data_IF_999369139994
#
_entry.id   IF_999369139994
#
_cell.length_a   1.000
_cell.length_b   1.000
_cell.length_c   1.000
_cell.angle_alpha   90.00
_cell.angle_beta   90.00
_cell.angle_gamma   90.00
#
_symmetry.space_group_name_H-M   'P 1'
#
loop_
_entity.id
_entity.type
_entity.pdbx_description
1 polymer ?
#
# COMPACT_ATOMS: atom_id res chain seq x y z
N UNK A 1 -6.15 18.21 2.20
CA UNK A 1 -6.20 17.33 3.07
C UNK A 1 -7.01 16.20 2.32
N UNK A 2 -6.72 14.71 2.35
CA UNK A 2 -7.91 13.63 1.93
C UNK A 2 -8.77 13.39 2.52
N UNK A 3 -10.05 13.31 1.90
CA UNK A 3 -11.35 13.12 2.05
C UNK A 3 -11.29 11.69 2.72
N UNK A 4 -12.58 11.48 3.54
CA UNK A 4 -12.87 9.89 4.37
C UNK A 4 -13.36 9.17 2.91
N UNK A 5 -14.19 9.65 2.15
CA UNK A 5 -14.80 9.42 0.35
C UNK A 5 -13.06 8.21 -0.08
N UNK A 6 -12.47 9.85 -0.40
CA UNK A 6 -10.83 9.19 -0.91
C UNK A 6 -10.60 8.09 -0.20
N UNK A 7 -10.22 8.20 1.09
CA UNK A 7 -9.56 7.12 1.83
C UNK A 7 -10.84 5.60 1.46
N UNK A 8 -11.60 5.51 1.46
CA UNK A 8 -12.57 3.93 0.96
C UNK A 8 -12.34 4.02 0.03
N UNK A 9 -12.27 4.49 -0.97
CA UNK A 9 -12.06 4.60 -2.94
C UNK A 9 -10.57 3.75 -2.71
N UNK A 10 -9.55 4.62 -2.24
CA UNK A 10 -8.30 3.82 -1.80
C UNK A 10 -8.02 2.51 -1.49
N UNK A 11 -8.51 2.30 -0.36
CA UNK A 11 -8.67 1.29 0.23
C UNK A 11 -9.55 0.21 -0.60
N UNK A 12 -10.47 -0.01 -0.80
CA UNK A 12 -10.93 -0.30 -2.27
C UNK A 12 -10.03 -0.96 -2.84
N UNK A 13 -9.24 0.13 -3.77
CA UNK A 13 -8.49 -0.13 -5.13
C UNK A 13 -7.56 -1.35 -4.53
N UNK A 14 -7.04 -0.83 -3.34
CA UNK A 14 -6.04 -1.93 -2.86
C UNK A 14 -6.44 -3.51 -2.56
N UNK A 15 -7.39 -3.37 -1.87
CA UNK A 15 -8.06 -5.27 -1.81
C UNK A 15 -8.53 -5.41 -3.82
N UNK A 16 -8.91 -4.99 -4.29
CA UNK A 16 -9.14 -5.32 -5.72
C UNK A 16 -7.53 -5.79 -6.13
N UNK A 17 -6.64 -4.72 -6.10
CA UNK A 17 -5.19 -4.97 -6.31
C UNK A 17 -4.52 -6.17 -6.04
N UNK A 18 -4.83 -6.36 -4.65
CA UNK A 18 -4.50 -7.49 -4.06
C UNK A 18 -5.01 -8.95 -4.35
N UNK A 19 -6.37 -9.19 -4.63
CA UNK A 19 -6.83 -9.98 -5.28
C UNK A 19 -6.50 -10.12 -6.79
N UNK A 20 -5.92 -9.38 -7.66
CA UNK A 20 -5.42 -9.45 -8.51
C UNK A 20 -3.92 -9.92 -8.65
N UNK A 21 -3.24 -9.54 -7.53
CA UNK A 21 -1.60 -9.85 -7.42
C UNK A 21 -2.01 -11.24 -6.91
N UNK A 22 -2.65 -11.89 -5.87
CA UNK A 22 -3.31 -12.85 -5.81
C UNK A 22 -3.37 -14.45 -7.00
N UNK A 23 -3.86 -13.93 -8.00
CA UNK A 23 -4.22 -15.02 -9.30
C UNK A 23 -2.67 -14.61 -9.72
N UNK A 24 -1.56 -13.97 -10.02
CA UNK A 24 -0.68 -13.94 -10.57
C UNK A 24 0.72 -13.98 -9.85
N UNK A 25 0.90 -14.76 -8.64
CA UNK A 25 2.05 -15.12 -8.02
C UNK A 25 3.11 -16.19 -8.57
N UNK A 26 2.58 -16.80 -9.56
CA UNK A 26 3.36 -17.89 -10.90
C UNK A 26 3.56 -17.02 -11.87
N UNK A 27 3.05 -16.39 -12.46
CA UNK A 27 3.16 -15.57 -13.34
C UNK A 27 4.48 -14.82 -13.75
N UNK A 28 4.79 -13.94 -15.14
CA UNK A 28 5.75 -13.16 -15.35
C UNK A 28 5.48 -12.24 -15.22
N UNK A 29 4.34 -12.10 -15.09
CA UNK A 29 4.38 -10.18 -14.81
C UNK A 29 3.80 -9.93 -13.42
N UNK A 30 4.04 -9.03 -12.91
CA UNK A 30 3.05 -8.12 -11.19
C UNK A 30 2.85 -7.01 -11.03
N UNK A 31 2.25 -6.66 -10.03
CA UNK A 31 1.89 -5.51 -10.04
C UNK A 31 3.33 -4.75 -9.09
N UNK A 32 3.96 -3.74 -9.48
CA UNK A 32 5.32 -3.37 -9.13
C UNK A 32 5.03 -2.06 -8.29
N UNK A 33 3.67 -0.97 -8.69
CA UNK A 33 3.68 0.07 -8.02
C UNK A 33 2.16 0.43 -8.23
N UNK A 34 1.36 1.27 -7.02
CA UNK A 34 0.38 1.49 -7.04
C UNK A 34 0.49 3.11 -6.60
N UNK A 35 0.01 3.94 -7.28
CA UNK A 35 0.22 5.66 -6.22
C UNK A 35 -0.74 5.85 -6.51
N UNK A 36 -1.38 6.87 -5.44
CA UNK A 36 -2.07 7.72 -5.73
C UNK A 36 -1.80 9.25 -5.36
N UNK A 37 -1.51 9.98 -7.20
CA UNK A 37 -1.30 11.10 -7.14
C UNK A 37 -2.38 11.97 -6.37
N UNK A 38 -2.16 13.38 -6.45
CA UNK A 38 -3.20 14.61 -5.79
C UNK A 38 -3.76 14.51 -7.27
N UNK A 39 -4.88 15.08 -6.61
CA UNK A 39 -5.60 15.83 -7.66
C UNK A 39 -4.62 17.32 -8.32
N UNK A 40 -5.29 17.27 -9.36
CA UNK A 40 -4.14 18.56 -9.72
C UNK A 40 -6.03 19.89 -10.25
N UNK A 41 -6.89 19.45 -9.92
CA UNK A 41 -7.83 20.11 -10.00
C UNK A 41 -8.76 19.63 -9.05
N UNK A 42 -9.57 20.53 -8.41
CA UNK A 42 -10.53 20.03 -7.18
C UNK A 42 -12.18 19.19 -8.22
N UNK A 43 -11.96 19.37 -9.11
CA UNK A 43 -12.88 19.21 -9.99
C UNK A 43 -12.36 17.25 -11.11
N UNK A 44 -10.91 16.84 -10.72
CA UNK A 44 -10.53 16.21 -11.49
C UNK A 44 -11.23 14.51 -10.23
N UNK A 45 -11.58 13.89 -11.61
CA UNK A 45 -12.02 11.92 -10.50
C UNK A 45 -10.64 11.80 -9.84
N UNK A 46 -10.52 11.23 -8.89
CA UNK A 46 -9.15 10.86 -8.16
C UNK A 46 -8.74 9.27 -9.02
N UNK A 47 -7.55 9.53 -9.20
CA UNK A 47 -6.60 8.73 -9.75
C UNK A 47 -6.35 7.41 -9.28
N UNK A 48 -5.91 6.68 -9.80
CA UNK A 48 -4.41 5.91 -9.32
C UNK A 48 -3.77 5.32 -11.02
N UNK A 49 -2.18 5.27 -10.11
CA UNK A 49 -1.16 5.01 -11.43
C UNK A 49 -1.01 3.25 -10.77
N UNK A 50 -0.94 2.57 -11.70
CA UNK A 50 -0.72 0.83 -11.43
C UNK A 50 0.53 0.73 -12.28
N UNK A 51 1.77 0.80 -11.81
CA UNK A 51 2.79 0.34 -12.50
C UNK A 51 2.81 -1.32 -12.54
N UNK A 52 3.35 -1.93 -13.67
CA UNK A 52 3.74 -3.63 -13.62
C UNK A 52 4.96 -3.70 -14.22
N UNK A 53 5.45 -4.99 -13.96
CA UNK A 53 6.70 -5.27 -14.65
C UNK A 53 6.30 -6.76 -15.17
N UNK A 54 6.65 -6.51 -16.14
CA UNK A 54 6.50 -7.84 -17.47
C UNK A 54 7.66 -8.48 -18.22
N UNK A 55 7.83 -9.73 -18.75
CA UNK A 55 8.82 -10.06 -18.89
C UNK A 55 9.98 -9.46 -19.62
N UNK A 56 11.01 -9.39 -19.99
CA UNK A 56 12.54 -9.07 -20.39
C UNK A 56 12.61 -7.29 -19.83
N UNK A 57 12.12 -7.04 -18.93
CA UNK A 57 12.19 -5.89 -17.70
C UNK A 57 10.94 -4.87 -18.19
N UNK A 58 10.08 -4.97 -18.87
CA UNK A 58 8.83 -3.93 -19.63
C UNK A 58 8.64 -4.04 -18.29
N UNK A 59 7.96 -2.39 -18.44
CA UNK A 59 7.69 -1.84 -17.11
C UNK A 59 6.52 -0.84 -18.05
N UNK A 60 5.18 -1.28 -17.25
CA UNK A 60 4.20 -0.69 -17.96
C UNK A 60 3.27 0.41 -16.79
N UNK A 61 2.80 1.67 -16.92
CA UNK A 61 1.92 2.62 -16.14
C UNK A 61 0.55 2.78 -16.31
N UNK A 62 -0.31 2.15 -16.01
CA UNK A 62 -1.94 2.39 -16.51
C UNK A 62 -2.38 3.37 -15.73
N UNK A 63 -3.30 4.30 -15.92
CA UNK A 63 -3.95 5.21 -15.15
C UNK A 63 -5.69 5.22 -15.27
N UNK A 64 -5.99 4.66 -14.06
CA UNK A 64 -7.34 3.98 -13.50
C UNK A 64 -7.68 5.48 -13.06
N UNK A 65 -9.34 5.11 -12.71
CA UNK A 65 -10.28 6.22 -11.86
C UNK A 65 -9.97 5.35 -10.52
N UNK A 66 -9.77 5.68 -8.93
CA UNK A 66 -9.42 5.17 -7.80
C UNK A 66 -11.11 4.83 -7.31
N UNK A 67 -12.15 4.65 -8.12
CA UNK A 67 -13.00 3.67 -8.03
C UNK A 67 -13.07 2.74 -8.87
N UNK A 68 -12.01 2.34 -9.59
CA UNK A 68 -11.51 1.43 -10.65
C UNK A 68 -11.91 -0.41 -9.37
N UNK A 69 -12.89 -0.91 -10.44
CA UNK A 69 -12.81 -2.52 -10.42
C UNK A 69 -11.66 -3.80 -10.45
N UNK A 70 -12.06 -4.90 -9.52
CA UNK A 70 -10.65 -5.50 -10.55
C UNK A 70 -10.53 -5.94 -11.81
N UNK A 71 -12.40 -5.82 -12.29
CA UNK A 71 -12.43 -6.49 -13.73
C UNK A 71 -12.04 -5.23 -14.45
N UNK A 72 -12.05 -3.88 -14.44
CA UNK A 72 -11.29 -2.86 -14.70
C UNK A 72 -10.36 -2.88 -14.78
N UNK A 73 -9.37 -2.99 -13.75
CA UNK A 73 -7.98 -3.29 -13.46
C UNK A 73 -7.30 -4.42 -14.56
N UNK A 74 -8.34 -5.27 -14.51
CA UNK A 74 -7.44 -6.83 -15.22
C UNK A 74 -7.98 -6.65 -16.58
N UNK A 75 -9.34 -6.15 -17.52
CA UNK A 75 -9.21 -5.06 -18.65
C UNK A 75 -8.10 -4.54 -19.56
N UNK A 76 -8.18 -3.44 -18.40
CA UNK A 76 -6.59 -2.29 -18.45
C UNK A 76 -5.32 -2.97 -18.95
N UNK A 77 -4.98 -4.42 -17.99
CA UNK A 77 -3.49 -5.17 -18.19
C UNK A 77 -4.13 -6.56 -18.77
N UNK A 78 -5.13 -6.77 -19.67
CA UNK A 78 -5.36 -7.87 -20.49
C UNK A 78 -5.14 -7.02 -22.16
N UNK A 79 -5.11 -5.68 -22.44
CA UNK A 79 -4.86 -5.40 -23.21
C UNK A 79 -3.27 -5.17 -23.39
N UNK A 80 -2.46 -5.12 -22.27
CA UNK A 80 -0.77 -5.09 -22.33
C UNK A 80 -0.20 -6.20 -23.22
N UNK A 81 -1.06 -7.02 -23.56
CA UNK A 81 -0.98 -8.39 -24.04
C UNK A 81 -0.68 -9.87 -22.94
N UNK A 82 -1.88 -10.27 -23.14
CA UNK A 82 -2.33 -11.42 -21.95
C UNK A 82 -0.67 -12.25 -21.44
N UNK A 83 -0.96 -12.15 -20.27
CA UNK A 83 -0.27 -12.46 -19.28
C UNK A 83 -0.79 -12.87 -17.58
N UNK A 84 -1.82 -11.84 -17.57
CA UNK A 84 -2.57 -11.98 -16.36
C UNK A 84 -3.51 -12.92 -16.60
N UNK A 85 -3.54 -13.50 -15.32
CA UNK A 85 -4.93 -14.88 -14.97
C UNK A 85 -6.13 -14.13 -14.83
N UNK A 86 -7.26 -13.95 -15.32
CA UNK A 86 -8.71 -13.37 -14.79
C UNK A 86 -8.63 -13.80 -13.38
N UNK A 87 -9.24 -12.87 -12.49
CA UNK A 87 -9.32 -13.25 -10.96
C UNK A 87 -10.70 -13.67 -10.83
N UNK A 88 -11.00 -14.24 -9.99
CA UNK A 88 -11.64 -15.41 -9.12
C UNK A 88 -12.69 -14.30 -8.70
N UNK A 89 -14.28 -14.14 -9.04
CA UNK A 89 -14.78 -13.79 -8.19
C UNK A 89 -14.89 -12.94 -7.05
N UNK A 90 -14.84 -14.55 -6.39
CA UNK A 90 -15.52 -14.23 -4.78
C UNK A 90 -13.84 -13.75 -4.02
N UNK A 91 -14.66 -13.12 -2.93
CA UNK A 91 -14.04 -12.29 -1.68
C UNK A 91 -13.14 -13.43 -0.86
N UNK A 92 -11.53 -13.57 -1.06
CA UNK A 92 -10.81 -14.38 -0.14
C UNK A 92 -11.14 -14.10 1.22
N UNK A 93 -12.03 -14.64 1.72
CA UNK A 93 -11.45 -14.39 3.35
C UNK A 93 -10.51 -15.45 4.01
N UNK A 94 -9.42 -14.54 4.49
CA UNK A 94 -7.94 -15.40 5.03
C UNK A 94 -7.38 -14.37 5.84
N UNK A 95 -6.64 -14.79 7.10
CA UNK A 95 -5.87 -14.49 7.96
C UNK A 95 -4.53 -14.63 7.68
N UNK A 96 -3.52 -13.50 8.00
CA UNK A 96 -1.98 -13.35 7.39
C UNK A 96 -1.57 -15.31 7.43
N UNK A 97 -0.93 -15.43 6.82
CA UNK A 97 -0.11 -16.85 6.97
C UNK A 97 0.92 -16.48 7.59
N UNK A 98 1.80 -17.17 8.24
CA UNK A 98 2.83 -17.05 9.27
C UNK A 98 3.87 -18.35 8.43
N UNK A 99 4.13 -18.11 7.63
CA UNK A 99 5.11 -19.10 6.83
C UNK A 99 5.86 -18.56 5.78
N UNK A 100 7.28 -18.94 5.28
CA UNK A 100 7.41 -18.34 3.67
C UNK A 100 7.41 -18.58 2.42
N UNK A 101 5.89 -17.71 2.58
CA UNK A 101 5.41 -17.97 1.15
C UNK A 101 5.90 -17.10 0.03
N UNK A 102 6.15 -16.94 -1.15
CA UNK A 102 6.81 -16.65 -2.11
C UNK A 102 6.31 -14.49 -1.83
N UNK A 103 6.89 -13.74 -2.06
CA UNK A 103 7.17 -12.62 -1.48
C UNK A 103 6.08 -11.85 -2.58
N UNK A 104 5.75 -12.48 -3.48
CA UNK A 104 5.01 -11.95 -4.20
C UNK A 104 3.26 -11.99 -3.56
N UNK A 105 2.77 -13.13 -2.90
CA UNK A 105 2.01 -13.48 -2.39
C UNK A 105 2.15 -12.62 -0.95
N UNK A 106 3.03 -12.34 -0.06
CA UNK A 106 3.20 -11.67 1.02
C UNK A 106 3.20 -10.26 0.73
N UNK A 107 3.12 -9.30 -0.43
CA UNK A 107 3.03 -8.44 -1.01
C UNK A 107 1.40 -8.12 -1.28
N UNK A 108 0.76 -9.14 -1.97
CA UNK A 108 -0.65 -8.97 -1.92
C UNK A 108 -1.25 -9.15 -0.80
N UNK A 109 -0.57 -9.66 0.33
CA UNK A 109 -1.74 -9.63 1.89
C UNK A 109 -1.02 -8.51 2.08
N UNK A 110 -0.06 -7.41 1.94
CA UNK A 110 0.50 -6.67 2.40
C UNK A 110 -0.77 -5.46 2.12
N UNK A 111 -1.42 -5.13 0.84
CA UNK A 111 -2.10 -4.69 0.04
C UNK A 111 -3.70 -4.87 0.46
N UNK A 112 -3.91 -6.37 1.06
CA UNK A 112 -5.25 -6.14 1.26
C UNK A 112 -5.37 -5.58 2.57
N UNK A 113 -4.52 -5.53 3.98
CA UNK A 113 -4.07 -5.41 5.27
C UNK A 113 -3.84 -3.86 5.08
N UNK A 114 -3.14 -2.95 4.21
CA UNK A 114 -3.34 -1.82 3.80
C UNK A 114 -4.87 -0.98 3.16
N UNK A 115 -5.47 -1.89 2.56
CA UNK A 115 -6.46 -2.03 1.71
C UNK A 115 -7.84 -1.76 3.39
N UNK A 116 -7.73 -2.42 3.83
CA UNK A 116 -8.63 -2.92 5.33
C UNK A 116 -8.53 -1.80 5.88
N UNK A 117 -7.07 -1.37 6.60
CA UNK A 117 -6.83 -0.96 7.59
C UNK A 117 -6.31 0.65 7.31
N UNK A 118 -6.39 1.41 5.65
CA UNK A 118 -6.20 2.51 5.74
C UNK A 118 -6.70 3.19 6.66
N UNK A 119 -7.90 3.42 6.70
CA UNK A 119 -8.24 4.70 8.24
C UNK A 119 -7.73 4.55 9.02
N UNK A 120 -6.89 3.42 10.09
CA UNK A 120 -6.22 3.22 10.91
C UNK A 120 -5.22 4.12 10.74
N UNK A 121 -4.89 4.08 9.56
CA UNK A 121 -3.40 4.92 9.07
C UNK A 121 -3.63 6.92 9.60
N UNK A 122 -5.19 7.16 9.29
CA UNK A 122 -6.02 8.35 9.26
C UNK A 122 -6.99 9.18 10.42
N UNK A 123 -7.21 7.45 10.90
CA UNK A 123 -7.96 8.24 12.64
C UNK A 123 -7.28 7.34 13.44
N UNK A 124 -6.96 7.75 14.52
CA UNK A 124 -5.95 7.15 15.98
C UNK A 124 -8.23 7.99 16.68
N UNK A 125 -8.56 6.67 17.70
CA UNK A 125 -9.35 6.70 18.39
C UNK A 125 -9.24 7.71 19.29
N UNK A 126 -10.16 8.71 19.59
CA UNK A 126 -10.28 9.61 20.30
C UNK A 126 -9.70 9.79 21.54
N UNK A 127 -9.74 8.73 22.13
CA UNK A 127 -9.64 8.33 23.96
C UNK A 127 -7.83 8.39 24.05
N UNK A 128 -6.89 8.14 22.88
CA UNK A 128 -5.93 7.99 23.30
C UNK A 128 -5.03 9.69 23.25
N UNK A 129 -5.68 10.50 23.55
CA UNK A 129 -5.30 12.03 22.72
C UNK A 129 -4.96 12.42 21.53
N UNK A 130 -5.54 12.88 20.45
CA UNK A 130 -5.59 12.73 19.35
C UNK A 130 -4.37 14.30 19.00
N UNK A 131 -3.09 13.73 18.50
CA UNK A 131 -2.33 14.25 17.41
C UNK A 131 -3.70 13.98 16.35
N UNK A 132 -3.87 14.94 15.36
CA UNK A 132 -4.88 15.40 14.01
C UNK A 132 -3.09 14.95 13.28
N UNK A 133 -2.98 13.55 12.83
CA UNK A 133 -2.09 13.39 11.58
C UNK A 133 -3.02 12.73 11.05
N UNK A 134 -3.50 13.74 10.05
CA UNK A 134 -4.05 13.83 9.11
C UNK A 134 -2.68 12.82 7.48
N UNK A 135 -2.81 11.58 7.95
CA UNK A 135 -2.30 10.84 6.77
C UNK A 135 -2.28 10.59 5.79
N UNK A 136 -2.00 10.41 4.74
CA UNK A 136 -2.33 10.13 3.33
C UNK A 136 -1.68 8.75 2.96
N UNK A 137 -2.17 7.61 2.19
CA UNK A 137 -1.41 6.65 1.72
C UNK A 137 -1.11 7.79 0.20
N UNK A 138 0.41 7.81 -0.29
CA UNK A 138 0.68 8.29 -1.35
C UNK A 138 0.88 6.73 -2.49
N UNK A 139 1.39 5.79 -2.04
CA UNK A 139 2.14 4.87 -2.73
C UNK A 139 2.24 3.71 -2.05
N UNK A 140 2.33 2.21 -2.56
CA UNK A 140 2.65 1.48 -2.35
C UNK A 140 3.36 0.82 -3.42
N UNK A 141 4.54 0.20 -3.19
CA UNK A 141 5.43 -0.96 -4.05
C UNK A 141 6.75 -2.10 -3.98
N UNK A 142 6.84 -2.70 -4.83
CA UNK A 142 7.33 -3.58 -4.66
C UNK A 142 9.05 -3.23 -5.33
N UNK A 143 9.77 -3.66 -4.41
CA UNK A 143 11.62 -3.15 -4.89
C UNK A 143 12.07 -4.60 -4.90
N UNK A 144 12.99 -4.34 -5.64
CA UNK A 144 13.98 -6.05 -5.66
C UNK A 144 13.19 -7.53 -5.40
N UNK A 145 12.28 -7.37 -5.49
CA UNK A 145 11.01 -8.37 -5.23
C UNK A 145 11.13 -8.83 -3.80
N UNK A 146 11.59 -8.48 -3.07
CA UNK A 146 11.66 -8.87 -1.46
C UNK A 146 11.26 -7.85 -0.28
N UNK A 147 11.10 -6.63 -0.83
CA UNK A 147 10.77 -5.42 -0.38
C UNK A 147 9.30 -4.65 -0.63
N UNK A 148 8.66 -4.54 0.52
CA UNK A 148 7.53 -3.44 0.11
C UNK A 148 8.09 -1.87 0.36
N UNK A 149 7.49 -1.44 -0.62
CA UNK A 149 7.41 0.32 0.05
C UNK A 149 6.54 0.95 0.09
N UNK A 150 6.27 1.44 1.53
CA UNK A 150 4.60 2.29 1.67
C UNK A 150 5.35 3.74 1.64
N UNK A 151 4.73 4.59 0.77
CA UNK A 151 5.12 6.09 1.01
C UNK A 151 3.86 6.53 1.35
N UNK A 152 3.72 7.49 3.11
CA UNK A 152 2.88 8.33 3.23
C UNK A 152 3.29 9.89 3.16
N UNK A 153 2.01 10.69 3.15
CA UNK A 153 2.47 11.80 3.54
C UNK A 153 1.59 12.07 4.66
N UNK A 154 2.75 12.67 5.98
CA UNK A 154 1.93 12.55 7.36
C UNK A 154 2.52 13.99 7.89
N UNK A 155 2.15 14.82 8.73
CA UNK A 155 2.74 15.64 9.52
C UNK A 155 3.80 16.61 8.80
N UNK A 156 3.27 17.03 7.21
CA UNK A 156 3.78 18.09 6.24
C UNK A 156 4.47 17.33 6.04
N UNK A 157 5.52 16.23 5.82
CA UNK A 157 6.37 15.11 5.11
C UNK A 157 5.62 14.30 4.40
N UNK A 158 6.57 13.49 3.46
CA UNK A 158 6.75 12.61 2.70
C UNK A 158 7.69 11.59 3.53
N UNK A 159 6.51 10.73 3.89
CA UNK A 159 7.87 9.19 4.47
C UNK A 159 7.04 8.04 3.60
N UNK A 160 9.15 7.31 3.69
CA UNK A 160 9.07 5.79 2.70
C UNK A 160 9.58 4.99 3.69
N UNK A 161 8.63 4.35 4.19
CA UNK A 161 8.60 2.81 4.90
C UNK A 161 9.34 1.72 3.96
N UNK A 162 10.22 1.25 4.28
CA UNK A 162 10.70 -0.12 3.81
C UNK A 162 9.91 -1.39 4.64
N UNK A 163 9.45 -2.24 3.76
CA UNK A 163 9.30 -3.69 4.42
C UNK A 163 10.15 -5.07 3.82
N UNK A 164 10.27 -5.57 4.69
CA UNK A 164 11.39 -6.50 4.04
C UNK A 164 10.13 -7.72 3.94
N UNK A 165 9.62 -8.52 3.21
CA UNK A 165 8.69 -9.34 3.08
C UNK A 165 9.00 -10.62 3.90
N UNK A 166 10.09 -10.81 4.13
CA UNK A 166 10.67 -12.07 4.55
C UNK A 166 10.64 -11.58 6.54
N UNK A 167 10.69 -10.53 6.70
CA UNK A 167 10.80 -9.89 7.78
C UNK A 167 9.88 -11.07 8.97
N UNK A 168 8.98 -11.80 8.42
CA UNK A 168 8.11 -12.30 9.39
C UNK A 168 7.53 -12.35 10.56
N UNK A 169 7.02 -10.99 10.06
CA UNK A 169 6.05 -10.07 11.29
C UNK A 169 4.82 -9.94 10.79
N UNK A 170 3.62 -9.93 11.49
CA UNK A 170 2.33 -10.12 10.70
C UNK A 170 1.93 -8.58 9.88
N UNK A 171 1.83 -8.64 8.34
CA UNK A 171 1.72 -7.59 8.28
C UNK A 171 0.52 -6.49 8.32
N UNK A 172 -1.01 -7.65 8.69
CA UNK A 172 -2.07 -6.68 9.66
C UNK A 172 -2.05 -5.80 10.39
N UNK A 173 -0.08 -5.86 11.54
CA UNK A 173 0.13 -4.93 12.38
C UNK A 173 1.08 -3.39 11.51
N UNK A 174 1.00 -4.49 10.06
CA UNK A 174 1.81 -3.06 9.56
C UNK A 174 1.32 -1.57 9.54
N UNK A 175 -0.18 -1.24 9.19
CA UNK A 175 -0.65 0.07 8.97
C UNK A 175 -0.99 0.53 10.55
N UNK A 176 -0.80 0.18 11.56
CA UNK A 176 -1.30 0.50 13.17
C UNK A 176 0.34 0.83 13.25
N UNK A 177 1.34 -0.05 13.23
CA UNK A 177 2.56 0.14 13.78
C UNK A 177 3.21 1.62 13.02
N UNK A 178 2.91 1.67 11.32
CA UNK A 178 3.27 2.89 10.91
C UNK A 178 2.62 4.10 11.25
N UNK A 179 1.12 4.25 11.90
CA UNK A 179 0.88 5.22 12.58
C UNK A 179 1.29 5.53 13.66
N UNK A 180 1.30 4.24 15.06
CA UNK A 180 2.16 4.57 15.90
C UNK A 180 3.60 5.01 15.51
N UNK A 181 4.29 4.43 14.62
CA UNK A 181 5.46 5.30 14.84
C UNK A 181 5.57 7.15 14.51
N UNK A 182 4.94 7.20 13.45
CA UNK A 182 4.24 8.96 13.19
C UNK A 182 3.93 9.78 14.14
N UNK A 183 3.00 8.55 15.32
CA UNK A 183 2.83 9.83 15.99
C UNK A 183 3.81 9.66 17.23
N UNK A 184 4.87 9.19 17.54
CA UNK A 184 6.45 9.42 18.34
C UNK A 184 7.20 10.00 17.66
N UNK A 185 7.17 10.47 16.55
CA UNK A 185 7.98 11.46 15.63
C UNK A 185 7.73 13.33 16.12
N UNK A 186 8.76 13.51 16.73
CA UNK A 186 7.93 14.89 17.71
C UNK A 186 8.22 15.70 16.68
N UNK A 187 7.14 16.78 17.20
CA UNK A 187 6.67 17.85 15.90
C UNK A 187 8.14 18.94 16.26
N UNK A 188 9.28 18.78 15.62
CA UNK A 188 10.15 19.02 15.58
C UNK A 188 10.78 19.77 17.20
N UNK A 189 11.50 18.96 17.92
CA UNK A 189 12.62 19.52 19.30
C UNK A 189 13.00 18.04 19.69
N UNK A 190 13.98 17.47 19.36
CA UNK A 190 14.95 16.61 19.70
C UNK A 190 15.73 15.56 19.17
N UNK A 191 16.73 15.53 18.63
CA UNK A 191 17.71 14.96 18.75
C UNK A 191 18.05 13.66 17.90
N UNK A 192 16.70 13.04 17.28
CA UNK A 192 16.66 11.91 17.16
C UNK A 192 15.24 11.58 16.49
N UNK A 193 14.93 12.11 15.40
CA UNK A 193 13.85 12.21 14.53
C UNK A 193 14.34 11.41 13.31
N UNK A 194 13.51 9.95 13.14
CA UNK A 194 13.61 9.01 12.19
C UNK A 194 13.40 9.65 11.01
N UNK A 195 14.56 9.79 10.02
CA UNK A 195 14.34 10.51 8.97
C UNK A 195 12.90 9.74 7.78
N UNK A 196 12.96 10.48 6.67
CA UNK A 196 11.71 10.42 6.14
C UNK A 196 11.83 9.33 5.61
N UNK A 197 13.20 8.28 5.65
CA UNK A 197 13.32 7.10 5.06
C UNK A 197 13.59 6.40 6.44
N UNK A 198 12.84 5.05 6.51
CA UNK A 198 13.03 4.39 7.58
C UNK A 198 12.15 2.46 7.15
N UNK A 199 13.27 1.77 8.04
CA UNK A 199 12.88 0.49 7.96
C UNK A 199 11.91 -0.52 8.37
N UNK A 200 11.66 -1.19 8.64
CA UNK A 200 10.42 -1.99 9.01
C UNK A 200 10.82 -3.38 9.65
N UNK A 201 10.47 -3.83 10.42
CA UNK A 201 10.01 -3.22 11.87
C UNK A 201 10.77 -2.12 12.44
N UNK A 202 10.19 -1.68 12.90
CA UNK A 202 11.30 -0.17 13.92
C UNK A 202 11.80 -0.90 14.71
N UNK A 203 13.49 -0.89 15.17
CA UNK A 203 13.46 -1.68 16.18
C UNK A 203 13.06 -0.72 17.61
N UNK A 204 13.09 -1.30 18.53
CA UNK A 204 12.28 -1.10 19.46
C UNK A 204 13.85 -0.07 19.94
N UNK A 205 13.45 1.29 20.55
CA UNK A 205 14.62 2.32 21.02
C UNK A 205 14.73 1.37 22.45
N UNK A 206 16.06 0.77 22.63
CA UNK A 206 16.26 0.65 24.07
C UNK A 206 16.37 1.55 25.37
N UNK A 207 15.43 1.98 25.85
CA UNK A 207 15.08 2.92 27.22
C UNK A 207 16.43 2.49 27.74
#
# INVERSE_FOLDING_TARGET
MVSDQQQLQRGYFLREAAALQRTNTDGARRLTRIAFPAAESPDDAPLVLVTTSGPGSSTTTLRLAATATRDDLYAALADEGGGWAAPDPEPLTRLPRTAPEPPLLVYADLLDDLGDLLFTLTGYPADVGRPDIAAGLDAVGLTGETTATVEVTALGAAHRIRIPLDSGVPLVAVPLEIAEHLLKVPRASSGEEPGPDWDYPVSPTKG
#
